data_IF_092283683729
#
_entry.id   IF_092283683729
#
_cell.length_a   1.000
_cell.length_b   1.000
_cell.length_c   1.000
_cell.angle_alpha   90.00
_cell.angle_beta   90.00
_cell.angle_gamma   90.00
#
_symmetry.space_group_name_H-M   'P 1'
#
loop_
_entity.id
_entity.type
_entity.pdbx_description
1 polymer ?
#
# COMPACT_ATOMS: atom_id res chain seq x y z
N UNK A 1 23.42 -9.87 18.22
CA UNK A 1 21.74 -10.02 18.10
C UNK A 1 21.16 -11.40 17.92
N UNK A 2 20.07 -12.11 18.73
CA UNK A 2 19.52 -13.01 17.84
C UNK A 2 19.41 -12.58 16.50
N UNK A 3 18.82 -13.84 15.59
CA UNK A 3 18.03 -13.43 14.45
C UNK A 3 16.98 -13.86 14.66
N UNK A 4 16.28 -11.84 13.86
CA UNK A 4 14.96 -11.79 13.92
C UNK A 4 13.70 -12.95 13.35
N UNK A 5 13.00 -13.12 13.63
CA UNK A 5 11.71 -13.66 12.87
C UNK A 5 10.71 -13.20 12.23
N UNK A 6 10.61 -13.19 11.06
CA UNK A 6 9.45 -12.36 9.99
C UNK A 6 8.37 -13.66 9.57
N UNK A 7 7.07 -12.91 9.88
CA UNK A 7 5.90 -13.15 9.25
C UNK A 7 5.95 -12.55 7.53
N UNK A 8 5.88 -13.10 6.63
CA UNK A 8 5.16 -12.74 5.36
C UNK A 8 4.55 -13.23 4.43
N UNK A 9 3.20 -12.60 4.50
CA UNK A 9 2.41 -13.48 3.24
C UNK A 9 2.58 -12.52 2.01
N UNK A 10 2.02 -13.79 0.83
CA UNK A 10 1.73 -13.16 -0.15
C UNK A 10 3.01 -13.22 -0.92
N UNK A 11 4.33 -14.07 -0.84
CA UNK A 11 5.77 -14.42 -1.01
C UNK A 11 5.47 -15.11 -2.37
N UNK A 12 4.50 -15.61 -2.76
CA UNK A 12 4.54 -16.30 -4.13
C UNK A 12 4.70 -15.86 -5.46
N UNK A 13 3.80 -14.30 -5.45
CA UNK A 13 3.40 -13.81 -6.60
C UNK A 13 2.04 -12.43 -6.15
N UNK A 14 2.30 -11.37 -6.51
CA UNK A 14 1.65 -10.16 -6.57
C UNK A 14 2.83 -8.88 -6.80
N UNK A 15 2.82 -7.75 -6.13
CA UNK A 15 3.64 -6.61 -6.70
C UNK A 15 5.27 -7.08 -6.30
N UNK A 16 5.77 -8.43 -6.44
CA UNK A 16 7.37 -8.90 -6.23
C UNK A 16 7.79 -8.54 -4.74
N UNK A 17 7.16 -7.56 -3.85
CA UNK A 17 7.71 -7.08 -2.62
C UNK A 17 7.58 -8.33 -2.09
N UNK A 18 6.69 -9.06 -1.41
CA UNK A 18 7.11 -10.02 -0.43
C UNK A 18 7.77 -11.41 -0.87
N UNK A 19 8.22 -11.28 -2.06
CA UNK A 19 9.72 -12.05 -2.40
C UNK A 19 10.90 -11.15 -2.13
N UNK A 20 10.98 -9.87 -2.49
CA UNK A 20 12.21 -8.97 -2.49
C UNK A 20 12.31 -9.07 -0.95
N UNK A 21 11.00 -8.61 -0.14
CA UNK A 21 11.44 -8.89 1.75
C UNK A 21 11.60 -10.37 2.13
N UNK A 22 11.27 -11.57 1.24
CA UNK A 22 12.03 -12.60 2.00
C UNK A 22 13.22 -12.56 2.12
N UNK A 23 13.81 -12.11 0.55
CA UNK A 23 15.12 -12.52 -0.06
C UNK A 23 16.21 -11.46 0.76
N UNK A 24 15.68 -10.14 1.23
CA UNK A 24 16.56 -9.12 2.23
C UNK A 24 16.67 -9.66 3.50
N UNK A 25 15.13 -10.29 3.77
CA UNK A 25 15.65 -11.03 5.43
C UNK A 25 16.29 -12.29 5.22
N UNK A 26 16.35 -12.80 4.17
CA UNK A 26 17.65 -13.88 4.33
C UNK A 26 18.62 -13.69 4.47
N UNK A 27 18.96 -12.74 3.37
CA UNK A 27 20.60 -12.35 2.98
C UNK A 27 20.64 -11.18 4.60
N UNK A 28 19.92 -11.33 5.38
CA UNK A 28 20.70 -10.75 6.57
C UNK A 28 20.97 -11.55 7.50
N UNK A 29 20.88 -13.06 7.12
CA UNK A 29 20.77 -14.04 8.13
C UNK A 29 19.49 -13.93 9.42
N UNK A 30 18.82 -13.00 9.31
CA UNK A 30 17.49 -13.28 9.74
C UNK A 30 16.37 -14.36 9.22
N UNK A 31 15.23 -14.89 10.03
CA UNK A 31 13.70 -15.84 9.88
C UNK A 31 13.23 -15.82 9.07
N UNK A 32 12.84 -16.27 7.61
CA UNK A 32 11.78 -15.75 7.27
C UNK A 32 10.66 -17.26 7.06
N UNK A 33 9.44 -16.94 8.02
CA UNK A 33 8.56 -17.36 7.25
C UNK A 33 7.54 -16.96 6.57
N UNK A 34 7.58 -17.36 5.45
CA UNK A 34 6.89 -17.18 4.17
C UNK A 34 6.05 -17.71 3.92
N UNK A 35 4.81 -17.11 3.52
CA UNK A 35 3.17 -18.00 3.26
C UNK A 35 3.17 -17.85 1.79
N UNK A 36 2.61 -18.87 1.63
CA UNK A 36 2.11 -18.72 -0.61
C UNK A 36 0.66 -19.72 -0.74
N UNK A 37 0.12 -19.78 -1.28
CA UNK A 37 -1.06 -20.71 -1.67
C UNK A 37 -0.37 -21.90 -2.40
N UNK A 38 0.52 -22.46 -2.31
CA UNK A 38 0.88 -23.66 -3.58
C UNK A 38 2.42 -23.71 -3.63
N UNK A 39 3.05 -24.38 -2.13
CA UNK A 39 4.56 -24.78 -2.25
C UNK A 39 5.50 -24.52 -3.56
N UNK A 40 5.33 -24.87 -4.70
CA UNK A 40 5.87 -24.96 -5.64
C UNK A 40 6.12 -23.08 -6.13
N UNK A 41 5.32 -22.69 -6.23
CA UNK A 41 5.24 -20.75 -6.44
C UNK A 41 6.65 -20.39 -5.47
N UNK A 42 7.03 -20.86 -4.70
CA UNK A 42 8.98 -20.62 -4.07
C UNK A 42 9.97 -21.27 -5.26
N UNK A 43 9.68 -22.01 -5.75
CA UNK A 43 10.84 -22.17 -6.73
C UNK A 43 10.80 -21.40 -8.25
N UNK A 44 9.53 -20.47 -8.32
CA UNK A 44 9.52 -19.63 -9.71
C UNK A 44 9.66 -18.20 -10.00
N UNK A 45 10.86 -17.95 -10.93
CA UNK A 45 11.34 -16.84 -10.95
C UNK A 45 10.10 -16.19 -11.89
N UNK A 46 9.26 -15.35 -11.25
CA UNK A 46 8.70 -14.76 -12.23
C UNK A 46 8.61 -12.82 -11.98
N UNK A 47 8.96 -12.37 -12.37
CA UNK A 47 8.70 -10.62 -12.10
C UNK A 47 6.96 -10.16 -11.94
N UNK A 48 6.70 -9.76 -10.76
CA UNK A 48 5.48 -10.00 -10.31
C UNK A 48 4.57 -8.45 -10.44
N UNK A 49 3.83 -8.06 -10.73
CA UNK A 49 3.04 -6.43 -10.62
C UNK A 49 2.90 -5.69 -9.93
N UNK A 50 2.08 -4.27 -10.26
CA UNK A 50 0.90 -3.63 -10.31
C UNK A 50 1.37 -2.36 -10.69
N UNK A 51 -0.25 -1.81 -10.99
CA UNK A 51 -0.53 -0.35 -11.17
C UNK A 51 -1.53 0.43 -10.54
N UNK A 52 -1.69 -0.59 -8.96
CA UNK A 52 -2.58 -0.20 -8.46
C UNK A 52 -2.17 0.55 -7.26
N UNK A 53 -2.41 2.35 -7.48
CA UNK A 53 -2.23 3.40 -6.22
C UNK A 53 -2.96 3.05 -5.16
N UNK A 54 -1.95 2.62 -3.79
CA UNK A 54 -2.22 1.95 -2.56
C UNK A 54 -3.90 2.54 -1.61
N UNK A 55 -4.21 3.22 -1.90
CA UNK A 55 -5.24 3.51 -0.59
C UNK A 55 -6.04 5.57 -0.63
N UNK A 56 -4.95 6.41 -1.57
CA UNK A 56 -5.43 7.52 -1.15
C UNK A 56 -6.11 8.06 -2.39
N UNK A 57 -6.60 7.29 -3.73
CA UNK A 57 -7.77 8.01 -4.78
C UNK A 57 -8.31 6.27 -5.15
N UNK A 58 -9.38 6.23 -5.56
CA UNK A 58 -10.28 5.46 -5.85
C UNK A 58 -10.58 5.83 -7.77
N UNK A 59 -9.32 5.54 -8.45
CA UNK A 59 -10.09 5.41 -10.17
C UNK A 59 -10.49 4.47 -10.77
N UNK A 60 -12.04 4.80 -11.77
CA UNK A 60 -13.08 4.40 -12.27
C UNK A 60 -12.65 2.89 -12.33
N UNK A 61 -13.41 2.20 -12.65
CA UNK A 61 -13.54 0.82 -12.63
C UNK A 61 -12.65 -0.46 -11.63
N UNK A 62 -11.73 0.32 -10.55
CA UNK A 62 -11.27 -0.27 -9.74
C UNK A 62 -11.57 -0.09 -7.97
N UNK A 63 -13.18 0.23 -8.69
CA UNK A 63 -14.13 0.19 -6.92
C UNK A 63 -14.08 -0.82 -6.16
N UNK A 64 -14.13 -2.17 -6.14
CA UNK A 64 -13.99 -3.00 -5.13
C UNK A 64 -12.07 -3.05 -4.88
N UNK A 65 -11.56 -3.04 -5.29
CA UNK A 65 -10.30 -3.18 -5.22
C UNK A 65 -9.92 -2.11 -4.03
N UNK A 66 -10.12 -0.65 -4.70
CA UNK A 66 -9.66 0.12 -3.91
C UNK A 66 -10.35 0.46 -1.97
N UNK A 67 -11.94 -0.08 -2.10
CA UNK A 67 -12.57 -0.35 -1.00
C UNK A 67 -12.04 -1.50 0.00
N UNK A 68 -11.69 -2.24 -0.63
CA UNK A 68 -10.82 -3.11 0.46
C UNK A 68 -9.44 -2.97 0.88
N UNK A 69 -9.12 -1.75 0.11
CA UNK A 69 -7.96 -1.11 0.77
C UNK A 69 -8.19 -0.01 1.75
N UNK A 70 -8.71 0.55 1.33
CA UNK A 70 -9.70 1.73 2.84
C UNK A 70 -10.43 1.00 3.69
N UNK A 71 -11.00 -0.07 3.81
CA UNK A 71 -11.02 -0.48 5.02
C UNK A 71 -9.89 -1.78 5.27
N UNK A 72 -8.39 -1.84 4.91
CA UNK A 72 -7.67 -2.18 5.80
C UNK A 72 -6.81 -1.08 6.38
N UNK A 73 -7.08 -0.04 5.43
CA UNK A 73 -6.42 1.35 6.62
C UNK A 73 -7.14 1.56 7.78
N UNK A 74 -8.73 1.85 7.61
CA UNK A 74 -9.54 1.92 8.97
C UNK A 74 -9.68 0.54 9.86
N UNK A 75 -9.33 -0.25 9.38
CA UNK A 75 -8.87 -1.56 10.43
C UNK A 75 -7.23 -1.65 10.69
N UNK A 76 -6.36 -1.16 10.11
CA UNK A 76 -4.87 -0.06 11.21
C UNK A 76 -5.03 0.43 11.42
N UNK A 77 -6.10 1.35 11.47
CA UNK A 77 -6.05 2.56 12.33
C UNK A 77 -6.91 2.38 13.23
N UNK A 78 -8.06 1.91 13.68
CA UNK A 78 -8.56 1.32 14.78
C UNK A 78 -7.91 0.46 15.56
N UNK A 79 -7.23 -0.52 14.59
CA UNK A 79 -6.30 -1.49 15.71
C UNK A 79 -4.87 -1.08 16.01
N UNK A 80 -4.72 0.10 15.40
CA UNK A 80 -3.43 1.51 16.33
C UNK A 80 -3.90 1.97 16.91
N UNK A 81 -4.60 2.22 17.39
CA UNK A 81 -5.54 2.88 18.53
C UNK A 81 -5.68 1.80 19.72
N UNK A 82 -6.25 0.71 19.49
CA UNK A 82 -6.57 -0.52 20.26
C UNK A 82 -5.40 -1.07 20.99
N UNK A 83 -4.21 -1.15 20.17
CA UNK A 83 -2.87 -2.25 20.97
C UNK A 83 -2.92 -1.38 22.29
N UNK A 84 -2.48 -2.22 23.48
CA UNK A 84 -2.27 -1.89 25.11
C UNK A 84 -0.34 -1.22 25.36
N UNK A 85 -0.20 -0.37 25.21
CA UNK A 85 1.65 -0.13 25.52
C UNK A 85 2.02 -0.97 26.25
N UNK A 86 1.96 -1.69 27.13
CA UNK A 86 2.34 -2.50 28.45
C UNK A 86 2.58 -3.81 27.29
N UNK A 87 2.10 -4.17 26.19
CA UNK A 87 1.87 -5.18 25.76
C UNK A 87 3.59 -5.49 24.75
N UNK A 88 4.18 -4.33 25.06
CA UNK A 88 5.39 -4.16 24.16
C UNK A 88 5.17 -4.83 22.23
N UNK A 89 3.90 -4.66 22.04
CA UNK A 89 3.60 -4.97 20.56
C UNK A 89 3.88 -3.29 19.71
N UNK A 90 4.21 -3.69 18.43
CA UNK A 90 4.52 -2.60 17.61
C UNK A 90 3.55 -2.12 17.27
N UNK A 91 2.71 -0.52 17.81
CA UNK A 91 2.09 0.34 17.41
C UNK A 91 2.38 1.63 17.00
N UNK A 92 2.40 2.45 16.22
CA UNK A 92 3.13 4.02 15.70
C UNK A 92 1.41 4.83 15.44
N UNK A 93 1.64 5.93 16.25
CA UNK A 93 0.54 6.86 16.38
C UNK A 93 1.10 8.08 16.42
N UNK A 94 1.35 9.36 15.30
CA UNK A 94 1.49 10.54 15.71
C UNK A 94 0.87 11.52 14.86
N UNK A 95 0.13 12.59 16.26
CA UNK A 95 -0.72 13.44 16.58
C UNK A 95 -0.43 14.61 17.08
N UNK A 96 -0.83 15.64 16.71
CA UNK A 96 0.35 16.80 16.68
C UNK A 96 -1.47 18.10 16.83
N UNK A 97 -0.80 19.03 17.92
CA UNK A 97 -0.86 18.59 19.22
C UNK A 97 -1.47 19.60 20.47
N UNK A 98 -1.96 18.56 21.36
CA UNK A 98 -2.65 18.84 22.69
C UNK A 98 -2.28 19.02 23.91
N UNK A 99 -1.66 17.40 23.90
CA UNK A 99 -1.59 16.38 25.17
C UNK A 99 0.08 17.18 25.55
N UNK A 100 0.04 17.31 27.12
CA UNK A 100 1.39 17.99 27.23
C UNK A 100 2.24 16.99 28.10
N UNK A 101 2.55 15.81 27.68
CA UNK A 101 3.53 15.07 27.86
C UNK A 101 3.78 13.79 27.13
N UNK A 102 5.24 13.59 26.75
CA UNK A 102 5.87 12.82 25.76
C UNK A 102 5.66 11.54 26.10
N UNK A 103 4.68 10.82 25.84
CA UNK A 103 4.64 8.95 26.32
C UNK A 103 5.19 8.60 24.88
N UNK A 104 6.49 7.60 24.83
CA UNK A 104 7.05 7.11 24.32
C UNK A 104 6.31 5.49 24.44
N UNK A 105 5.59 5.08 23.09
CA UNK A 105 5.26 4.28 22.35
C UNK A 105 6.13 3.45 21.66
N UNK A 106 6.35 1.98 22.52
CA UNK A 106 7.82 1.91 21.98
C UNK A 106 7.30 0.63 20.43
N UNK A 107 6.28 1.46 20.02
CA UNK A 107 5.07 1.10 18.84
C UNK A 107 5.38 1.34 17.88
N UNK A 108 5.02 0.31 17.09
CA UNK A 108 4.82 0.67 15.01
C UNK A 108 4.08 -0.64 14.31
N UNK A 109 2.92 0.10 14.02
CA UNK A 109 1.98 -0.86 13.00
C UNK A 109 2.05 0.76 11.99
N UNK A 110 2.65 0.40 10.86
CA UNK A 110 2.53 1.47 9.20
C UNK A 110 1.66 0.97 8.34
N UNK A 111 1.10 1.56 7.67
CA UNK A 111 0.04 0.77 6.22
C UNK A 111 1.33 1.75 5.26
N UNK A 112 1.87 0.83 4.36
CA UNK A 112 2.67 1.24 3.34
C UNK A 112 1.84 1.71 2.19
N UNK A 113 1.57 2.83 1.80
CA UNK A 113 0.76 2.79 0.24
C UNK A 113 1.91 3.21 -0.56
N UNK A 114 1.81 2.05 -1.60
CA UNK A 114 2.63 1.38 -2.08
C UNK A 114 2.33 2.27 -3.40
N UNK A 115 3.17 2.76 -4.64
CA UNK A 115 3.03 3.35 -5.89
C UNK A 115 2.69 2.29 -7.12
N UNK A 116 3.01 2.12 -8.38
CA UNK A 116 2.78 0.86 -9.38
C UNK A 116 4.16 0.96 -9.37
N UNK A 117 4.44 -0.62 -9.78
CA UNK A 117 5.74 -1.29 -9.50
C UNK A 117 5.93 -2.42 -10.68
N UNK A 118 6.79 -2.57 -11.43
CA UNK A 118 6.95 -3.04 -12.67
C UNK A 118 7.45 -4.77 -13.09
N UNK A 119 6.68 -5.17 -13.39
CA UNK A 119 6.83 -6.60 -13.15
C UNK A 119 5.08 -7.34 -13.57
N UNK A 120 5.12 -8.73 -13.22
CA UNK A 120 3.53 -9.49 -13.75
C UNK A 120 2.73 -9.63 -12.78
N UNK A 121 1.58 -8.97 -12.36
CA UNK A 121 0.07 -9.54 -11.96
C UNK A 121 -0.99 -8.87 -12.72
N UNK A 122 -1.19 -8.36 -13.34
CA UNK A 122 -2.05 -7.90 -14.16
C UNK A 122 -2.32 -8.95 -14.95
N UNK A 123 -1.57 -9.68 -15.01
CA UNK A 123 -2.00 -11.07 -16.37
C UNK A 123 -2.87 -11.99 -15.51
N UNK A 124 -3.11 -11.42 -14.11
CA UNK A 124 -3.62 -12.48 -13.21
C UNK A 124 -5.28 -12.00 -12.64
N UNK A 125 -5.52 -10.67 -13.05
CA UNK A 125 -6.89 -9.94 -12.55
C UNK A 125 -7.71 -10.54 -13.58
N UNK A 126 -8.66 -11.05 -12.72
CA UNK A 126 -9.94 -11.58 -13.61
C UNK A 126 -10.90 -10.44 -13.75
N UNK A 127 -10.80 -10.13 -15.02
CA UNK A 127 -11.44 -8.62 -15.68
C UNK A 127 -12.87 -9.59 -16.12
N UNK A 128 -13.34 -8.61 -15.24
CA UNK A 128 -15.11 -9.03 -15.30
C UNK A 128 -15.58 -8.20 -16.90
N UNK A 129 -16.66 -9.14 -17.56
CA UNK A 129 -17.21 -8.50 -19.23
C UNK A 129 -17.87 -7.61 -18.52
N UNK A 130 -17.61 -6.51 -19.49
CA UNK A 130 -17.91 -5.39 -19.68
C UNK A 130 -19.42 -4.66 -20.24
N UNK A 131 -19.88 -4.02 -19.11
CA UNK A 131 -21.69 -3.74 -19.71
C UNK A 131 -21.36 -3.10 -20.43
N UNK A 132 -22.79 -3.09 -21.47
CA UNK A 132 -22.74 -2.12 -22.68
C UNK A 132 -22.55 -0.70 -22.35
N UNK A 133 -23.64 -0.04 -21.38
CA UNK A 133 -23.28 1.29 -20.73
C UNK A 133 -22.69 1.89 -20.45
N UNK A 134 -21.01 1.42 -20.43
CA UNK A 134 -19.81 1.68 -19.26
C UNK A 134 -18.39 1.54 -21.01
N UNK A 135 -19.53 1.34 -22.29
CA UNK A 135 -18.68 1.48 -23.64
C UNK A 135 -18.69 2.31 -24.39
N UNK A 136 -19.18 4.02 -23.91
CA UNK A 136 -19.12 5.28 -24.68
C UNK A 136 -17.57 5.39 -24.66
N UNK A 137 -17.02 5.54 -26.15
CA UNK A 137 -15.67 6.25 -26.19
C UNK A 137 -14.84 7.41 -25.20
N UNK A 138 -16.36 8.33 -25.02
CA UNK A 138 -15.70 9.35 -24.15
C UNK A 138 -15.96 9.40 -23.09
N UNK A 139 -16.41 8.23 -22.11
CA UNK A 139 -16.17 8.23 -20.77
C UNK A 139 -14.76 7.82 -20.10
N UNK A 140 -14.87 8.17 -19.07
CA UNK A 140 -13.44 8.45 -18.22
C UNK A 140 -13.30 6.52 -18.09
N UNK A 141 -14.42 5.84 -18.01
CA UNK A 141 -14.36 4.41 -18.01
C UNK A 141 -13.59 3.59 -19.46
N UNK A 142 -13.97 4.19 -20.51
CA UNK A 142 -12.94 3.65 -21.36
C UNK A 142 -11.48 4.04 -21.82
N UNK A 143 -11.91 5.38 -20.88
CA UNK A 143 -10.53 5.77 -21.22
C UNK A 143 -9.75 5.09 -20.13
N UNK A 144 -9.82 4.77 -18.88
CA UNK A 144 -9.37 4.15 -17.79
C UNK A 144 -8.75 2.51 -18.57
N UNK A 145 -9.92 2.12 -19.15
CA UNK A 145 -9.37 0.84 -19.92
C UNK A 145 -8.45 0.65 -20.74
N UNK A 146 -8.76 1.51 -21.70
CA UNK A 146 -7.68 1.98 -22.85
C UNK A 146 -6.47 2.57 -22.64
N UNK A 147 -6.00 3.32 -20.89
CA UNK A 147 -4.66 3.25 -20.54
C UNK A 147 -4.27 1.61 -20.05
N UNK A 148 -5.10 1.03 -19.50
CA UNK A 148 -4.44 -0.63 -18.73
C UNK A 148 -4.60 -1.36 -19.98
N UNK A 149 -5.10 -1.54 -21.03
CA UNK A 149 -5.04 -2.36 -22.00
C UNK A 149 -3.76 -2.56 -23.26
N UNK A 150 -3.63 -1.01 -22.98
CA UNK A 150 -2.10 -0.36 -23.59
C UNK A 150 -0.87 0.01 -22.83
N UNK A 151 -0.91 -0.76 -21.19
CA UNK A 151 -0.06 -0.51 -20.56
C UNK A 151 0.84 -1.49 -20.99
N UNK A 152 2.46 -1.20 -21.82
CA UNK A 152 3.33 -2.18 -22.18
C UNK A 152 4.46 -1.49 -21.58
N UNK A 153 5.35 -2.31 -21.86
CA UNK A 153 6.71 -2.28 -21.45
C UNK A 153 7.72 -0.92 -21.18
N UNK A 154 7.48 0.09 -21.75
CA UNK A 154 7.78 1.22 -21.36
C UNK A 154 7.35 2.38 -20.13
N UNK A 155 5.93 1.99 -20.20
CA UNK A 155 5.81 2.65 -18.84
C UNK A 155 6.29 1.25 -17.64
N UNK A 156 5.93 0.52 -17.75
CA UNK A 156 6.86 -0.90 -16.50
C UNK A 156 7.78 -0.22 -16.44
N UNK A 157 8.55 -0.02 -17.14
CA UNK A 157 10.35 0.52 -16.80
C UNK A 157 9.93 2.05 -16.20
N UNK A 158 9.24 2.63 -15.76
CA UNK A 158 9.16 3.75 -15.35
C UNK A 158 8.16 3.75 -13.64
N UNK A 159 8.23 2.23 -13.64
CA UNK A 159 7.45 2.15 -12.16
C UNK A 159 8.53 2.21 -11.39
N UNK A 160 7.75 1.91 -9.47
CA UNK A 160 8.93 1.18 -8.53
C UNK A 160 9.52 0.22 -8.84
N UNK A 161 11.00 0.32 -8.37
CA UNK A 161 11.87 -0.53 -8.36
C UNK A 161 11.67 -1.59 -6.70
N UNK A 162 11.12 -3.15 -7.15
CA UNK A 162 10.84 -3.57 -5.70
C UNK A 162 11.97 -4.38 -4.88
N UNK A 163 12.92 -4.43 -5.42
CA UNK A 163 14.52 -4.48 -4.71
C UNK A 163 14.23 -3.26 -3.68
N UNK A 164 14.68 -2.30 -4.26
CA UNK A 164 14.70 -0.85 -3.48
C UNK A 164 13.46 -0.38 -2.36
N UNK A 165 12.27 -0.95 -3.02
CA UNK A 165 11.05 -0.78 -1.93
C UNK A 165 11.34 -1.68 -0.56
N UNK A 166 11.28 -3.41 -0.98
CA UNK A 166 12.29 -4.20 -0.11
C UNK A 166 13.08 -3.80 1.11
N UNK A 167 13.96 -2.99 0.61
CA UNK A 167 15.00 -2.52 1.21
C UNK A 167 14.54 -1.45 2.09
N UNK A 168 13.58 -0.65 1.67
CA UNK A 168 12.99 0.34 2.66
C UNK A 168 12.08 0.22 3.36
N UNK A 169 11.41 -0.84 2.56
CA UNK A 169 9.89 -1.78 3.67
C UNK A 169 10.69 -2.12 5.13
N UNK A 170 11.80 -3.10 4.91
CA UNK A 170 12.48 -3.23 6.10
C UNK A 170 13.42 -2.56 7.02
N UNK A 171 13.76 -1.29 6.38
CA UNK A 171 14.32 0.01 7.06
C UNK A 171 13.16 0.44 7.98
N UNK A 172 12.04 0.61 7.24
CA UNK A 172 10.76 1.17 7.89
C UNK A 172 10.43 0.37 9.28
N UNK A 173 10.17 -1.13 9.14
CA UNK A 173 9.82 -1.89 10.46
C UNK A 173 10.82 -2.21 11.43
N UNK A 174 12.10 -1.25 11.27
CA UNK A 174 13.19 -1.27 12.12
C UNK A 174 13.25 0.23 12.47
N UNK A 175 12.86 1.29 12.03
CA UNK A 175 12.56 2.67 12.28
C UNK A 175 12.54 2.45 13.29
N UNK A 176 12.84 3.89 14.27
CA UNK A 176 12.23 3.80 15.89
C UNK A 176 10.72 4.71 15.76
N UNK A 177 10.59 5.05 14.88
CA UNK A 177 9.40 5.96 15.48
C UNK A 177 8.50 5.81 13.73
N UNK A 178 7.82 4.88 12.70
CA UNK A 178 7.63 5.03 11.42
C UNK A 178 6.35 5.81 12.02
N UNK A 179 5.74 6.82 10.50
CA UNK A 179 4.53 6.98 10.79
C UNK A 179 3.49 5.85 10.59
N UNK A 180 2.30 6.18 10.71
CA UNK A 180 1.25 5.05 10.40
C UNK A 180 0.78 5.04 9.09
N UNK A 181 1.07 6.29 8.43
CA UNK A 181 0.71 5.98 6.57
C UNK A 181 2.13 6.52 5.90
N UNK A 182 2.66 5.64 4.93
CA UNK A 182 4.18 5.79 4.39
C UNK A 182 3.58 5.30 2.92
N UNK A 183 3.57 6.81 2.18
CA UNK A 183 3.89 6.50 1.00
C UNK A 183 4.79 6.01 0.51
N UNK A 184 5.03 5.35 -0.41
CA UNK A 184 5.95 4.46 -0.93
C UNK A 184 5.88 4.11 -2.33
N UNK A 185 6.70 5.54 -2.99
CA UNK A 185 6.62 5.78 -4.27
C UNK A 185 6.42 7.39 -5.09
N UNK A 186 6.80 8.07 -6.13
CA UNK A 186 6.66 8.84 -6.22
C UNK A 186 5.45 9.49 -6.46
N UNK A 187 4.86 8.56 -7.51
CA UNK A 187 3.29 8.50 -7.60
C UNK A 187 2.52 8.47 -6.43
N UNK A 188 3.07 7.66 -5.72
CA UNK A 188 1.96 7.66 -4.99
C UNK A 188 2.21 8.93 -3.80
N UNK A 189 3.15 9.25 -3.29
CA UNK A 189 3.47 10.83 -2.76
C UNK A 189 3.04 11.91 -3.24
N UNK A 190 2.93 11.54 -4.76
CA UNK A 190 2.25 13.10 -5.42
C UNK A 190 0.46 12.73 -5.72
N UNK A 191 -0.07 11.82 -5.72
CA UNK A 191 -1.68 11.46 -5.31
C UNK A 191 -1.67 11.93 -3.88
N UNK A 192 -0.94 11.12 -3.04
CA UNK A 192 -1.58 11.52 -1.48
C UNK A 192 -1.85 13.18 -1.52
N UNK A 193 -0.41 13.93 -1.58
CA UNK A 193 -0.40 15.69 -1.52
C UNK A 193 -2.02 15.78 -2.52
N UNK A 194 -1.65 15.25 -3.32
CA UNK A 194 -2.97 15.86 -4.72
C UNK A 194 -4.64 15.51 -3.77
N UNK A 195 -4.36 14.60 -3.10
CA UNK A 195 -5.69 14.00 -2.52
C UNK A 195 -6.08 14.92 -1.23
N UNK A 196 -5.12 14.83 -0.78
CA UNK A 196 -4.88 16.21 0.77
C UNK A 196 -5.39 16.82 0.40
N UNK A 197 -4.62 17.98 -0.39
CA UNK A 197 -5.22 19.25 -0.81
C UNK A 197 -6.57 19.89 -1.45
N UNK A 198 -6.93 18.65 -2.21
CA UNK A 198 -8.36 18.44 -2.59
C UNK A 198 -9.37 18.31 -1.08
N UNK A 199 -8.88 17.33 -0.39
CA UNK A 199 -9.91 17.47 0.72
C UNK A 199 -9.66 18.92 1.73
N UNK A 200 -8.94 18.86 1.95
CA UNK A 200 -8.91 20.84 2.58
C UNK A 200 -9.57 21.21 1.98
N UNK A 201 -9.35 21.95 0.86
CA UNK A 201 -9.66 22.75 0.18
C UNK A 201 -11.53 22.42 -0.27
N UNK A 202 -12.50 21.20 -0.06
CA UNK A 202 -13.27 21.20 -0.18
C UNK A 202 -14.02 21.35 1.57
N UNK A 203 -13.53 21.01 2.73
CA UNK A 203 -13.36 21.07 4.03
C UNK A 203 -13.40 22.91 4.14
N UNK A 204 -12.42 23.13 3.85
CA UNK A 204 -12.54 24.65 4.50
C UNK A 204 -13.64 25.29 3.15
N UNK A 205 -13.96 24.80 2.02
CA UNK A 205 -14.82 25.54 1.54
C UNK A 205 -16.43 25.19 1.99
N UNK A 206 -16.48 24.63 2.49
CA UNK A 206 -18.06 24.16 3.34
C UNK A 206 -18.23 24.03 4.62
N UNK A 207 -17.19 24.48 5.43
CA UNK A 207 -17.06 24.30 6.24
C UNK A 207 -18.37 24.96 7.44
N UNK A 208 -18.72 26.47 6.86
CA UNK A 208 -20.00 27.31 7.40
C UNK A 208 -21.13 26.00 7.40
N UNK A 209 -21.20 24.96 6.41
CA UNK A 209 -22.31 24.26 6.70
C UNK A 209 -22.43 23.30 7.48
N UNK A 210 -21.25 23.12 8.33
CA UNK A 210 -21.07 22.04 9.79
C UNK A 210 -21.16 23.12 10.90
N UNK A 211 -21.98 24.60 11.12
CA UNK A 211 -22.00 25.60 12.04
C UNK A 211 -23.25 24.96 12.77
N UNK A 212 -23.22 24.75 13.83
CA UNK A 212 -24.44 24.92 14.97
C UNK A 212 -25.49 23.36 14.56
N UNK A 213 -25.00 22.42 13.67
CA UNK A 213 -25.54 21.18 13.65
C UNK A 213 -25.19 20.24 14.71
#
# INVERSE_FOLDING_TARGET
MPPKVWLLTGTSSGLGLGRCMTEHVLKRGDIAVATLRRRQQAYRREAASDILDGGYTSPPTLGVFHASKFALEGLSESLAAEVDPEWDIKVSVSFSPSCRTPMHFDAQITVIEVGGFGTDAVGRIVIMPHHPAYMKPSSIVAATRSYIDNFGEEQMRQLGNPIKAAAIMFRLAAYPDPPLHFPLGKDSVATTRRKIALLAEETDKFESWSKGI
#
